data_IF_878165750492
#
_entry.id   IF_878165750492
#
_cell.length_a   1.000
_cell.length_b   1.000
_cell.length_c   1.000
_cell.angle_alpha   90.00
_cell.angle_beta   90.00
_cell.angle_gamma   90.00
#
_symmetry.space_group_name_H-M   'P 1'
#
loop_
_entity.id
_entity.type
_entity.pdbx_description
1 polymer ?
#
# COMPACT_ATOMS: atom_id res chain seq x y z
N UNK A 1 10.09 11.02 -18.51
CA UNK A 1 9.41 10.23 -18.01
C UNK A 1 7.90 10.18 -18.43
N UNK A 2 6.89 10.81 -18.27
CA UNK A 2 5.76 11.09 -18.68
C UNK A 2 5.11 10.81 -19.94
N UNK A 3 6.30 11.80 -20.81
CA UNK A 3 6.23 11.56 -22.28
C UNK A 3 6.86 9.87 -22.88
N UNK A 4 7.58 9.41 -21.87
CA UNK A 4 7.94 8.30 -22.65
C UNK A 4 6.83 7.62 -22.40
N UNK A 5 6.06 7.68 -20.80
CA UNK A 5 4.72 6.47 -20.48
C UNK A 5 3.27 6.82 -21.99
N UNK A 6 3.93 8.14 -22.53
CA UNK A 6 2.39 8.04 -23.31
C UNK A 6 3.18 7.50 -24.96
N UNK A 7 4.52 7.70 -24.89
CA UNK A 7 5.07 7.09 -26.29
C UNK A 7 5.09 5.06 -26.10
N UNK A 8 5.02 4.83 -25.28
CA UNK A 8 4.79 3.61 -24.62
C UNK A 8 3.44 2.86 -25.10
N UNK A 9 2.36 3.79 -24.64
CA UNK A 9 0.79 3.43 -24.49
C UNK A 9 0.37 3.86 -25.68
N UNK A 10 0.88 4.86 -26.94
CA UNK A 10 0.82 5.10 -28.32
C UNK A 10 1.32 4.20 -28.82
N UNK A 11 1.90 3.53 -28.61
CA UNK A 11 2.79 2.11 -29.85
C UNK A 11 1.63 0.57 -29.07
N UNK A 12 1.65 0.83 -28.44
CA UNK A 12 0.32 -0.13 -27.85
C UNK A 12 -0.98 0.22 -28.37
N UNK A 13 -1.38 1.23 -28.57
CA UNK A 13 -2.79 1.45 -29.16
C UNK A 13 -2.57 1.72 -30.63
N UNK A 14 -1.82 1.63 -30.90
CA UNK A 14 -1.23 2.04 -32.68
C UNK A 14 -1.35 0.13 -33.40
N UNK A 15 -0.98 -0.74 -32.13
CA UNK A 15 -1.09 -2.16 -32.52
C UNK A 15 -2.55 -2.52 -32.17
N UNK A 16 -3.49 -1.75 -31.58
CA UNK A 16 -4.91 -2.32 -32.05
C UNK A 16 -5.27 -2.76 -30.44
N UNK A 17 -4.59 -1.80 -29.32
CA UNK A 17 -4.69 -2.68 -27.97
C UNK A 17 -5.16 -1.43 -26.80
N UNK A 18 -5.58 -1.50 -25.83
CA UNK A 18 -6.29 -0.62 -24.48
C UNK A 18 -4.85 -0.25 -24.07
N UNK A 19 -4.64 0.85 -24.00
CA UNK A 19 -3.69 1.13 -23.01
C UNK A 19 -3.82 2.56 -21.95
N UNK A 20 -3.83 2.40 -20.89
CA UNK A 20 -4.16 3.22 -20.01
C UNK A 20 -3.20 3.74 -18.69
N UNK A 21 -2.63 4.77 -17.82
CA UNK A 21 -2.36 4.63 -17.09
C UNK A 21 -2.81 4.12 -15.47
N UNK A 22 -2.29 3.16 -14.57
CA UNK A 22 -3.46 2.74 -13.63
C UNK A 22 -2.66 3.10 -12.47
N UNK A 23 -3.67 2.83 -11.52
CA UNK A 23 -2.72 2.70 -10.20
C UNK A 23 -2.38 4.17 -9.28
N UNK A 24 -1.15 3.98 -8.35
CA UNK A 24 -1.05 5.36 -7.50
C UNK A 24 -0.91 6.68 -8.77
N UNK A 25 -0.03 6.18 -10.03
CA UNK A 25 0.16 7.80 -11.00
C UNK A 25 -1.12 8.30 -10.67
N UNK A 26 -2.50 7.67 -11.02
CA UNK A 26 -3.87 8.39 -11.46
C UNK A 26 -3.79 8.93 -10.59
N UNK A 27 -4.43 8.42 -8.87
CA UNK A 27 -4.68 9.07 -7.82
C UNK A 27 -3.66 10.02 -7.65
N UNK A 28 -2.76 10.55 -7.85
CA UNK A 28 -1.57 11.67 -7.41
C UNK A 28 -1.93 12.43 -8.92
N UNK A 29 -2.00 12.06 -10.23
CA UNK A 29 -2.84 13.61 -11.28
C UNK A 29 -4.04 13.63 -11.04
N UNK A 30 -5.27 12.84 -10.55
CA UNK A 30 -6.45 13.57 -9.90
C UNK A 30 -6.45 14.58 -8.84
N UNK A 31 -4.97 14.12 -7.66
CA UNK A 31 -4.69 15.43 -6.69
C UNK A 31 -4.12 16.56 -7.39
N UNK A 32 -3.92 16.70 -8.41
CA UNK A 32 -3.11 17.72 -8.71
C UNK A 32 -1.33 17.86 -8.29
N UNK A 33 -0.73 16.32 -8.25
CA UNK A 33 0.84 16.20 -8.01
C UNK A 33 0.98 15.29 -9.14
N UNK A 34 2.21 15.33 -9.38
CA UNK A 34 3.17 15.03 -10.08
C UNK A 34 3.35 13.85 -9.53
N UNK A 35 3.19 12.62 -10.70
CA UNK A 35 3.36 11.29 -10.09
C UNK A 35 4.80 10.60 -10.16
N UNK A 36 5.35 9.97 -9.20
CA UNK A 36 6.96 9.61 -9.12
C UNK A 36 7.32 8.24 -10.10
N UNK A 37 6.59 7.89 -10.29
CA UNK A 37 6.37 6.26 -11.34
C UNK A 37 4.63 6.18 -12.37
N UNK A 38 4.86 6.01 -13.10
CA UNK A 38 3.58 5.79 -14.48
C UNK A 38 3.36 3.76 -14.78
N UNK A 39 2.54 3.08 -13.75
CA UNK A 39 2.19 2.32 -14.53
C UNK A 39 1.13 1.98 -15.65
N UNK A 40 1.43 1.73 -16.81
CA UNK A 40 1.08 0.85 -17.76
C UNK A 40 -0.65 -0.09 -17.45
N UNK A 41 -1.57 -0.24 -17.83
CA UNK A 41 -2.37 -1.73 -18.39
C UNK A 41 -2.72 -1.65 -19.54
N UNK A 42 -2.78 -3.06 -19.73
CA UNK A 42 -3.22 -2.98 -21.67
C UNK A 42 -3.94 -4.50 -21.30
N UNK A 43 -4.64 -4.52 -22.69
CA UNK A 43 -5.08 -5.41 -22.83
C UNK A 43 -4.34 -6.27 -23.92
N UNK A 44 -3.21 -6.12 -24.02
CA UNK A 44 -2.03 -6.56 -24.81
C UNK A 44 -1.37 -8.02 -24.15
N UNK A 45 -1.29 -8.79 -24.03
CA UNK A 45 -0.51 -9.92 -23.27
C UNK A 45 0.72 -10.35 -23.03
N UNK A 46 1.54 -10.35 -22.03
CA UNK A 46 3.04 -10.46 -21.84
C UNK A 46 3.63 -10.35 -23.22
N UNK A 47 3.34 -11.66 -24.30
CA UNK A 47 4.24 -12.36 -24.89
C UNK A 47 4.17 -10.74 -26.26
N UNK A 48 3.25 -10.10 -26.01
CA UNK A 48 3.09 -9.19 -27.53
C UNK A 48 3.88 -7.88 -26.92
N UNK A 49 3.59 -8.02 -25.66
CA UNK A 49 4.18 -6.63 -24.57
C UNK A 49 5.82 -7.04 -25.47
N UNK A 50 6.28 -8.10 -25.38
CA UNK A 50 7.61 -8.44 -25.30
C UNK A 50 8.06 -8.37 -27.02
N UNK A 51 6.97 -8.74 -27.79
CA UNK A 51 7.30 -8.76 -29.15
C UNK A 51 7.05 -6.83 -29.39
N UNK A 52 6.61 -6.10 -28.85
CA UNK A 52 6.24 -4.32 -29.61
C UNK A 52 7.81 -3.69 -29.11
N UNK A 53 8.19 -4.33 -27.33
CA UNK A 53 9.13 -3.73 -26.99
C UNK A 53 10.55 -4.59 -26.70
N UNK A 54 11.66 -3.97 -27.69
CA UNK A 54 12.69 -4.79 -27.59
C UNK A 54 13.83 -5.09 -26.15
N UNK A 55 13.78 -4.01 -25.13
CA UNK A 55 14.24 -3.78 -24.05
C UNK A 55 12.78 -4.07 -22.96
N UNK A 56 13.31 -5.64 -22.25
CA UNK A 56 11.74 -6.19 -21.52
C UNK A 56 12.54 -7.02 -20.62
N UNK A 57 11.97 -7.04 -19.72
CA UNK A 57 12.43 -8.38 -18.63
C UNK A 57 10.92 -8.37 -17.86
N UNK A 58 10.55 -10.12 -17.66
CA UNK A 58 9.15 -10.31 -16.85
C UNK A 58 9.63 -10.38 -15.84
N UNK A 59 8.43 -9.31 -15.05
CA UNK A 59 8.51 -9.51 -13.59
C UNK A 59 7.30 -10.10 -13.04
N UNK A 60 7.47 -11.31 -12.56
CA UNK A 60 6.34 -12.32 -12.74
C UNK A 60 5.20 -12.26 -13.96
N UNK A 61 5.90 -13.15 -15.19
CA UNK A 61 5.23 -13.15 -16.14
C UNK A 61 3.71 -14.02 -15.76
N UNK A 62 3.62 -15.32 -14.83
CA UNK A 62 2.49 -15.94 -14.34
C UNK A 62 1.55 -14.71 -13.95
N UNK A 63 1.43 -13.26 -13.68
CA UNK A 63 0.42 -11.97 -12.97
C UNK A 63 0.61 -11.17 -14.01
N UNK A 64 1.12 -11.13 -15.36
CA UNK A 64 0.85 -10.84 -16.39
C UNK A 64 1.40 -8.99 -16.64
N UNK A 65 2.66 -9.21 -15.48
CA UNK A 65 3.47 -7.85 -15.35
C UNK A 65 4.72 -7.87 -16.39
N UNK A 66 5.09 -7.14 -17.20
CA UNK A 66 6.55 -6.72 -17.95
C UNK A 66 7.06 -5.39 -17.48
N UNK A 67 8.02 -5.27 -17.32
CA UNK A 67 9.13 -4.42 -17.38
C UNK A 67 9.10 -3.70 -18.56
N UNK A 68 9.05 -2.26 -18.75
CA UNK A 68 9.43 -2.09 -20.27
C UNK A 68 10.59 -0.89 -19.86
N UNK A 69 11.74 -1.01 -20.33
CA UNK A 69 12.96 0.07 -20.14
C UNK A 69 13.26 0.83 -21.37
N UNK A 70 12.40 2.09 -21.43
CA UNK A 70 12.75 3.01 -22.49
C UNK A 70 12.95 4.54 -22.28
N UNK A 71 13.70 4.29 -22.98
CA UNK A 71 14.30 6.44 -22.72
C UNK A 71 15.39 6.37 -21.27
N UNK A 72 15.95 5.35 -20.89
CA UNK A 72 16.03 5.19 -19.62
C UNK A 72 15.57 4.98 -18.35
N UNK A 73 14.23 5.10 -18.67
CA UNK A 73 13.25 4.59 -17.54
C UNK A 73 12.44 3.79 -17.61
N UNK A 74 12.53 2.69 -16.62
CA UNK A 74 11.63 1.57 -16.51
C UNK A 74 10.20 1.96 -15.97
N UNK A 75 8.95 1.20 -16.70
CA UNK A 75 7.81 1.16 -16.90
C UNK A 75 6.92 -0.58 -16.88
N UNK A 76 6.52 -0.38 -15.87
CA UNK A 76 5.94 -1.51 -15.56
C UNK A 76 4.17 -1.78 -15.80
N UNK A 77 4.34 -2.24 -17.23
CA UNK A 77 2.99 -2.92 -18.03
C UNK A 77 2.12 -4.03 -17.84
N UNK A 78 1.06 -4.03 -17.03
CA UNK A 78 -0.03 -4.63 -16.71
C UNK A 78 -0.89 -5.35 -17.91
N UNK A 79 -0.86 -6.55 -17.99
CA UNK A 79 -2.27 -7.38 -18.55
C UNK A 79 -3.35 -6.90 -17.54
N UNK A 80 -4.65 -6.25 -18.29
CA UNK A 80 -6.02 -6.28 -17.68
C UNK A 80 -6.06 -7.69 -17.44
N UNK A 81 -6.29 -7.82 -15.84
CA UNK A 81 -6.93 -9.57 -15.53
C UNK A 81 -8.00 -9.17 -14.98
N UNK A 82 -8.92 -10.62 -14.37
CA UNK A 82 -9.75 -11.30 -13.33
C UNK A 82 -8.81 -11.82 -12.85
N UNK A 83 -8.64 -11.84 -11.53
CA UNK A 83 -7.84 -13.31 -10.70
C UNK A 83 -9.28 -14.09 -10.07
N UNK A 84 -9.26 -15.11 -9.72
CA UNK A 84 -9.93 -16.49 -9.51
C UNK A 84 -9.40 -16.54 -7.83
N UNK A 85 -10.02 -17.23 -7.24
CA UNK A 85 -10.60 -17.68 -5.97
C UNK A 85 -8.98 -17.86 -5.45
N UNK A 86 -8.91 -17.07 -4.13
CA UNK A 86 -7.61 -17.06 -3.21
C UNK A 86 -7.46 -18.28 -2.87
N UNK A 87 -6.75 -18.85 -2.74
CA UNK A 87 -6.16 -19.91 -1.97
C UNK A 87 -5.10 -20.05 -0.73
N UNK A 88 -4.97 -19.14 -0.77
CA UNK A 88 -3.51 -19.16 0.62
C UNK A 88 -3.86 -17.59 1.03
N UNK A 89 -4.78 -16.48 0.89
CA UNK A 89 -4.95 -15.29 1.08
C UNK A 89 -3.80 -14.21 0.47
N UNK A 90 -2.73 -14.97 -0.82
CA UNK A 90 -2.16 -14.32 -1.69
C UNK A 90 -2.06 -14.71 -2.96
N UNK A 91 -2.25 -15.44 -3.36
CA UNK A 91 -2.49 -15.75 -4.70
C UNK A 91 -3.65 -16.23 -5.43
N UNK A 92 -4.40 -15.73 -6.41
CA UNK A 92 -5.16 -16.64 -7.30
C UNK A 92 -5.11 -18.08 -7.70
N UNK A 93 -5.84 -18.66 -7.70
CA UNK A 93 -5.55 -19.83 -8.72
C UNK A 93 -5.15 -19.95 -9.94
N UNK A 94 -6.20 -18.99 -10.34
CA UNK A 94 -5.56 -18.43 -12.07
C UNK A 94 -5.68 -17.20 -11.70
N UNK A 95 -5.18 -16.44 -13.08
CA UNK A 95 -5.58 -15.71 -13.93
C UNK A 95 -5.87 -15.05 -15.21
N UNK A 96 -7.11 -14.71 -15.51
CA UNK A 96 -7.76 -14.53 -16.69
C UNK A 96 -7.80 -13.14 -17.03
N UNK A 97 -6.91 -12.83 -18.53
CA UNK A 97 -7.33 -11.76 -19.16
C UNK A 97 -8.44 -11.25 -19.55
N UNK A 98 -9.04 -9.86 -19.39
CA UNK A 98 -10.28 -9.14 -19.27
C UNK A 98 -9.83 -7.55 -19.33
N UNK A 99 -11.04 -7.38 -18.77
CA UNK A 99 -11.55 -5.82 -19.42
C UNK A 99 -11.01 -4.85 -18.59
N UNK A 100 -10.72 -3.57 -18.96
CA UNK A 100 -10.60 -2.29 -17.55
C UNK A 100 -11.50 -2.16 -16.62
N UNK A 101 -12.41 -2.51 -16.49
CA UNK A 101 -13.33 -3.08 -15.53
C UNK A 101 -13.58 -4.06 -14.91
N UNK A 102 -13.02 -4.74 -14.90
CA UNK A 102 -13.25 -5.82 -14.00
C UNK A 102 -11.38 -5.99 -13.67
N UNK A 103 -10.81 -5.49 -14.41
CA UNK A 103 -9.57 -5.46 -13.08
C UNK A 103 -9.24 -3.96 -12.65
N UNK A 104 -10.09 -2.84 -12.53
CA UNK A 104 -10.60 -2.34 -11.50
C UNK A 104 -11.30 -3.17 -10.44
N UNK A 105 -12.37 -3.49 -10.63
CA UNK A 105 -12.39 -4.33 -9.58
C UNK A 105 -12.06 -5.33 -8.68
N UNK A 106 -10.96 -5.85 -9.02
CA UNK A 106 -10.10 -6.86 -8.11
C UNK A 106 -8.76 -5.43 -7.62
N UNK A 107 -8.86 -4.51 -7.70
CA UNK A 107 -7.85 -3.68 -6.83
C UNK A 107 -8.42 -3.43 -5.37
N UNK A 108 -7.36 -2.90 -4.76
CA UNK A 108 -7.67 -2.80 -3.40
C UNK A 108 -7.85 -2.00 -2.82
N UNK A 109 -8.21 -0.82 -3.26
CA UNK A 109 -8.95 0.54 -3.19
C UNK A 109 -9.42 1.76 -3.89
N UNK A 110 -10.57 1.96 -4.13
CA UNK A 110 -11.08 2.73 -5.20
C UNK A 110 -10.21 3.97 -5.46
N UNK A 111 -9.49 4.51 -4.35
CA UNK A 111 -8.29 5.55 -5.27
C UNK A 111 -7.05 5.17 -6.16
N UNK A 112 -6.77 4.12 -5.66
CA UNK A 112 -6.00 3.23 -6.73
C UNK A 112 -6.31 2.25 -8.17
N UNK A 113 -8.18 2.57 -8.06
CA UNK A 113 -8.69 1.34 -9.17
C UNK A 113 -8.79 2.31 -10.27
N UNK A 114 -8.48 3.57 -10.27
CA UNK A 114 -8.61 4.40 -11.47
C UNK A 114 -8.03 4.30 -12.33
N UNK A 115 -8.63 4.46 -13.51
CA UNK A 115 -7.34 4.41 -15.03
C UNK A 115 -7.19 6.76 -15.80
N UNK A 116 -6.64 6.38 -16.25
CA UNK A 116 -6.21 7.46 -17.62
C UNK A 116 -5.87 7.15 -18.89
N UNK A 117 -6.75 7.49 -19.76
CA UNK A 117 -6.73 7.45 -20.86
C UNK A 117 -5.31 8.58 -21.58
N UNK A 118 -4.11 7.99 -21.88
CA UNK A 118 -3.14 9.19 -21.95
C UNK A 118 -3.30 10.00 -23.49
N UNK A 119 -4.19 9.52 -24.02
CA UNK A 119 -4.74 10.25 -25.83
C UNK A 119 -6.05 11.34 -25.35
N UNK A 120 -7.04 11.04 -24.88
CA UNK A 120 -7.77 11.66 -24.48
C UNK A 120 -7.63 12.10 -23.41
N UNK A 121 -6.48 11.83 -22.63
CA UNK A 121 -6.64 12.60 -21.18
C UNK A 121 -7.98 12.90 -20.27
N UNK A 122 -8.22 11.58 -20.30
CA UNK A 122 -9.37 11.23 -19.43
C UNK A 122 -9.28 10.27 -18.45
N UNK A 123 -10.03 10.59 -17.24
CA UNK A 123 -9.69 9.83 -16.00
C UNK A 123 -10.85 9.02 -16.46
N UNK A 124 -10.87 7.42 -16.57
CA UNK A 124 -11.96 6.45 -16.68
C UNK A 124 -11.79 5.89 -14.94
N UNK A 125 -13.13 6.12 -14.50
CA UNK A 125 -13.07 5.69 -13.11
C UNK A 125 -14.42 4.16 -13.07
N UNK A 126 -14.09 3.59 -12.67
CA UNK A 126 -15.22 2.39 -12.61
C UNK A 126 -15.65 2.34 -10.80
N UNK A 127 -15.08 2.56 -9.99
CA UNK A 127 -15.20 2.14 -8.69
C UNK A 127 -15.40 3.12 -7.49
N UNK A 128 -15.56 4.80 -8.36
CA UNK A 128 -15.92 5.37 -7.61
C UNK A 128 -14.69 6.12 -6.94
N UNK A 129 -13.46 6.30 -7.20
CA UNK A 129 -11.79 6.60 -6.84
C UNK A 129 -11.69 7.70 -6.42
N UNK A 130 -12.99 8.95 -7.96
CA UNK A 130 -12.70 9.99 -8.20
C UNK A 130 -13.58 10.73 -6.78
N UNK A 131 -14.19 10.00 -6.26
CA UNK A 131 -15.23 10.87 -5.08
C UNK A 131 -14.44 10.79 -3.84
N UNK A 132 -14.18 9.48 -4.25
CA UNK A 132 -13.25 8.81 -2.27
C UNK A 132 -11.70 9.63 -2.35
N UNK A 133 -10.95 10.15 -3.29
CA UNK A 133 -9.94 11.32 -3.53
C UNK A 133 -10.67 12.41 -2.93
N UNK A 134 -11.86 12.78 -3.47
CA UNK A 134 -12.35 14.34 -2.94
C UNK A 134 -12.74 14.47 -1.82
N UNK A 135 -13.22 13.21 -1.24
CA UNK A 135 -13.13 12.86 0.56
C UNK A 135 -12.27 12.65 1.43
N UNK A 136 -11.21 12.72 0.30
CA UNK A 136 -10.02 11.85 1.37
C UNK A 136 -9.92 10.53 1.71
N UNK A 137 -10.59 9.81 1.26
CA UNK A 137 -10.97 8.40 1.95
C UNK A 137 -10.42 7.08 1.30
N UNK A 138 -9.53 6.12 2.15
CA UNK A 138 -9.37 4.90 1.49
C UNK A 138 -10.41 4.17 1.77
N UNK A 139 -11.04 3.84 0.60
CA UNK A 139 -11.99 2.80 0.46
C UNK A 139 -11.73 1.20 -0.28
N UNK A 140 -11.78 0.04 0.40
CA UNK A 140 -11.88 -1.16 -0.29
C UNK A 140 -13.20 -1.22 -1.51
N UNK A 141 -12.63 -1.82 -2.03
CA UNK A 141 -13.29 -2.04 -3.92
C UNK A 141 -14.23 -3.18 -3.67
N UNK A 142 -15.45 -3.25 -3.58
CA UNK A 142 -16.58 -4.98 -3.06
C UNK A 142 -16.46 -4.55 -1.59
N UNK A 143 -16.50 -6.23 -1.52
CA UNK A 143 -17.10 -6.31 0.14
C UNK A 143 -15.86 -6.20 0.83
N UNK A 144 -15.44 -4.99 2.25
CA UNK A 144 -13.91 -5.50 2.61
C UNK A 144 -13.52 -6.72 3.56
N UNK A 145 -14.43 -7.20 3.78
CA UNK A 145 -14.36 -8.32 4.66
C UNK A 145 -13.83 -9.57 4.03
N UNK A 146 -14.81 -9.90 2.25
CA UNK A 146 -14.00 -10.82 1.63
C UNK A 146 -12.99 -10.19 0.94
N UNK A 147 -12.55 -9.13 0.93
CA UNK A 147 -11.44 -8.54 0.37
C UNK A 147 -10.02 -8.69 0.66
N UNK A 148 -10.61 -8.88 2.17
CA UNK A 148 -9.45 -8.57 3.52
C UNK A 148 -9.28 -10.15 3.63
N UNK A 149 -9.92 -10.73 3.41
CA UNK A 149 -10.05 -12.84 3.26
C UNK A 149 -9.05 -12.91 2.16
N UNK A 150 -9.29 -12.39 1.61
CA UNK A 150 -8.66 -12.88 -0.35
C UNK A 150 -6.79 -12.32 0.15
N UNK A 151 -6.32 -11.38 0.59
CA UNK A 151 -5.18 -10.69 0.84
C UNK A 151 -5.35 -9.75 2.18
N UNK A 152 -4.99 -10.30 3.00
CA UNK A 152 -4.51 -9.88 4.29
C UNK A 152 -3.73 -8.56 4.50
N UNK A 153 -2.94 -8.75 3.59
CA UNK A 153 -1.73 -7.60 3.13
C UNK A 153 -2.59 -6.48 3.25
N UNK A 154 -3.65 -6.60 2.38
CA UNK A 154 -4.54 -5.26 1.86
C UNK A 154 -5.08 -4.24 3.39
N UNK A 155 -5.27 -5.20 4.32
CA UNK A 155 -5.74 -4.17 5.80
C UNK A 155 -4.26 -3.31 6.25
N UNK A 156 -3.38 -4.00 6.26
CA UNK A 156 -1.38 -2.85 6.47
C UNK A 156 -1.79 -1.99 5.53
N UNK A 157 -2.07 -2.15 3.99
CA UNK A 157 -1.73 -1.18 3.21
C UNK A 157 -2.82 -0.22 2.65
N UNK A 158 -3.98 -0.22 3.70
CA UNK A 158 -4.85 0.07 4.00
C UNK A 158 -4.50 1.59 5.15
N UNK A 159 -3.94 1.11 5.86
CA UNK A 159 -3.15 1.65 7.26
C UNK A 159 -2.22 2.44 6.41
N UNK A 160 -1.00 1.89 5.21
CA UNK A 160 -0.32 3.05 4.70
C UNK A 160 -0.67 3.69 3.90
N UNK A 161 -2.00 3.61 3.04
CA UNK A 161 -2.36 4.77 2.54
C UNK A 161 -3.16 5.64 3.08
N UNK A 162 -3.89 5.12 4.01
CA UNK A 162 -4.27 6.72 5.03
C UNK A 162 -3.20 7.28 5.73
N UNK A 163 -2.40 6.73 6.20
CA UNK A 163 -0.91 7.60 6.58
C UNK A 163 -0.11 8.14 5.71
N UNK A 164 0.20 8.03 4.36
CA UNK A 164 0.97 8.67 3.48
C UNK A 164 0.22 9.51 2.87
N UNK A 165 -1.63 9.30 2.93
CA UNK A 165 -1.86 10.42 1.53
C UNK A 165 -3.06 11.63 2.97
N UNK A 166 -2.49 11.06 4.06
CA UNK A 166 -3.16 11.67 4.78
C UNK A 166 -4.92 11.32 5.16
N UNK A 167 -5.02 10.43 4.55
CA UNK A 167 -7.07 9.78 3.92
C UNK A 167 -7.40 9.24 5.36
N UNK A 168 -8.95 9.13 5.49
CA UNK A 168 -9.37 9.01 6.72
C UNK A 168 -9.61 7.37 5.83
N UNK A 169 -9.82 5.97 6.44
CA UNK A 169 -10.12 4.84 6.20
C UNK A 169 -11.89 4.86 6.26
N UNK A 170 -12.74 4.43 5.09
CA UNK A 170 -14.06 4.55 5.25
C UNK A 170 -14.48 3.71 6.50
N UNK A 171 -16.04 4.19 6.70
CA UNK A 171 -16.13 3.30 8.03
C UNK A 171 -15.88 1.84 8.18
N UNK A 172 -16.82 1.12 7.17
CA UNK A 172 -17.11 -0.01 6.25
C UNK A 172 -15.21 -0.85 6.35
N UNK A 173 -14.77 -0.30 5.55
CA UNK A 173 -13.22 -0.76 5.51
C UNK A 173 -12.47 -0.75 6.82
N UNK A 174 -12.74 0.24 7.74
CA UNK A 174 -12.07 0.35 9.04
C UNK A 174 -12.98 -1.10 9.72
N UNK A 175 -13.65 -0.95 9.76
CA UNK A 175 -14.18 -1.88 10.90
C UNK A 175 -14.48 -3.18 10.49
N UNK A 176 -14.44 -3.96 9.05
CA UNK A 176 -14.05 -5.06 8.76
C UNK A 176 -12.54 -5.15 8.62
N UNK A 177 -11.33 -4.19 9.10
CA UNK A 177 -10.19 -4.34 8.94
C UNK A 177 -9.90 -4.63 10.63
N UNK A 178 -10.91 -3.80 11.72
CA UNK A 178 -10.24 -4.56 12.86
C UNK A 178 -10.51 -5.74 13.07
N UNK A 179 -11.59 -6.14 12.63
CA UNK A 179 -12.41 -7.65 13.15
C UNK A 179 -11.32 -8.73 12.16
N UNK A 180 -10.66 -8.52 11.57
CA UNK A 180 -9.86 -9.06 10.89
C UNK A 180 -8.14 -9.08 11.42
N UNK A 181 -8.18 -8.22 12.03
CA UNK A 181 -6.83 -7.74 12.42
C UNK A 181 -5.70 -8.63 12.70
N UNK A 182 -6.06 -9.60 13.38
CA UNK A 182 -5.20 -10.58 13.89
C UNK A 182 -5.29 -11.97 13.00
N UNK A 183 -5.63 -12.10 11.76
CA UNK A 183 -5.45 -12.60 10.92
C UNK A 183 -3.91 -12.45 9.88
N UNK A 184 -4.08 -11.27 10.10
CA UNK A 184 -2.45 -10.75 9.70
C UNK A 184 -1.07 -11.82 9.85
N UNK A 185 -0.86 -12.17 10.77
CA UNK A 185 -0.31 -13.21 10.73
C UNK A 185 -0.07 -14.38 9.56
N UNK A 186 -1.04 -14.66 8.75
CA UNK A 186 -0.86 -15.68 8.05
C UNK A 186 -0.44 -15.63 6.52
N UNK A 187 0.17 -13.99 6.40
CA UNK A 187 0.69 -13.66 4.98
C UNK A 187 2.87 -13.82 5.65
N UNK A 188 3.53 -13.76 5.05
CA UNK A 188 5.07 -13.51 5.28
C UNK A 188 5.64 -12.15 6.22
N UNK A 189 6.24 -12.64 6.84
CA UNK A 189 6.72 -10.98 8.12
C UNK A 189 7.74 -10.39 7.14
N UNK A 190 8.04 -10.76 5.66
CA UNK A 190 8.71 -9.93 4.82
C UNK A 190 7.56 -8.40 4.30
N UNK A 191 6.75 -9.18 4.00
CA UNK A 191 5.52 -8.39 3.01
C UNK A 191 5.00 -7.16 4.27
N UNK A 192 5.03 -8.15 5.43
CA UNK A 192 4.48 -7.13 6.98
C UNK A 192 5.64 -6.34 6.99
N UNK A 193 6.75 -6.56 6.97
CA UNK A 193 8.12 -5.67 7.06
C UNK A 193 7.92 -4.48 6.18
N UNK A 194 7.77 -5.18 4.61
CA UNK A 194 8.17 -4.26 3.76
C UNK A 194 6.78 -2.94 3.85
N UNK A 195 5.59 -3.37 4.12
CA UNK A 195 4.14 -2.53 4.89
C UNK A 195 4.89 -1.23 5.95
N UNK A 196 5.48 -2.02 6.63
CA UNK A 196 5.12 -1.19 8.15
C UNK A 196 6.68 -0.27 7.85
N UNK A 197 7.37 -0.20 7.37
CA UNK A 197 8.46 0.03 6.76
C UNK A 197 8.41 1.81 6.37
N UNK A 198 7.35 1.18 5.08
CA UNK A 198 6.39 2.38 4.39
C UNK A 198 5.44 3.30 5.25
N UNK A 199 4.94 2.79 6.66
CA UNK A 199 3.85 3.36 7.06
C UNK A 199 5.00 4.14 8.15
N UNK A 200 6.40 3.56 8.81
CA UNK A 200 7.39 4.49 9.53
C UNK A 200 8.31 5.36 9.00
N UNK A 201 8.17 5.26 8.30
CA UNK A 201 9.26 6.02 7.07
C UNK A 201 8.71 7.11 6.29
N UNK A 202 7.22 7.33 6.61
CA UNK A 202 6.33 8.55 6.45
C UNK A 202 6.44 9.54 7.65
N UNK A 203 6.84 10.87 6.88
CA UNK A 203 6.49 11.94 7.76
C UNK A 203 5.49 11.80 8.87
N UNK A 204 4.18 11.16 8.45
CA UNK A 204 3.02 10.70 9.27
C UNK A 204 3.33 9.36 10.16
N UNK A 205 4.42 8.98 10.19
CA UNK A 205 4.32 8.00 10.81
C UNK A 205 4.13 8.02 12.64
N UNK A 206 3.33 8.85 12.57
CA UNK A 206 2.86 8.82 14.58
C UNK A 206 1.22 8.33 14.20
N UNK A 207 0.57 9.19 12.84
CA UNK A 207 -0.68 8.75 12.59
C UNK A 207 -0.74 6.82 12.31
N UNK A 208 0.31 6.95 11.74
CA UNK A 208 0.80 5.01 11.30
C UNK A 208 0.64 4.63 12.37
N UNK A 209 0.91 4.24 13.56
CA UNK A 209 1.21 4.38 14.76
C UNK A 209 -0.09 4.28 15.27
N UNK A 210 -0.85 4.86 15.18
CA UNK A 210 -2.37 5.42 15.71
C UNK A 210 -3.18 4.22 15.59
N UNK A 211 -3.35 4.53 13.75
CA UNK A 211 -3.87 3.15 13.26
C UNK A 211 -3.51 2.04 13.16
N UNK A 212 -2.02 1.61 13.09
CA UNK A 212 -1.83 0.34 14.09
C UNK A 212 -2.33 -0.21 14.99
N UNK A 213 -2.26 0.50 16.11
CA UNK A 213 -2.83 0.97 18.02
C UNK A 213 -4.27 0.36 17.52
N UNK A 214 -4.99 1.47 17.46
CA UNK A 214 -6.22 1.48 17.34
C UNK A 214 -7.07 0.10 16.18
N UNK A 215 -6.63 -0.17 15.17
CA UNK A 215 -6.89 -1.63 14.81
C UNK A 215 -6.78 -2.85 14.79
N UNK A 216 -5.72 -2.92 16.31
CA UNK A 216 -5.00 -4.05 16.70
C UNK A 216 -4.19 -4.89 16.01
N UNK A 217 -3.94 -4.21 14.96
CA UNK A 217 -2.51 -5.16 14.05
C UNK A 217 -1.25 -4.61 14.48
N UNK A 218 -1.11 -3.28 15.28
CA UNK A 218 -0.43 -3.54 16.63
C UNK A 218 0.16 -4.40 17.10
N UNK A 219 -0.50 -5.42 18.00
CA UNK A 219 -0.51 -6.26 19.01
C UNK A 219 -0.48 -7.79 18.03
N UNK A 220 -1.24 -7.72 16.98
CA UNK A 220 -1.19 -9.22 16.13
C UNK A 220 0.46 -8.65 15.46
N UNK A 221 0.75 -8.24 15.01
CA UNK A 221 2.00 -7.81 14.60
C UNK A 221 3.32 -7.55 15.57
N UNK A 222 3.70 -6.65 16.24
CA UNK A 222 4.82 -6.47 16.83
C UNK A 222 3.93 -5.88 18.64
N UNK A 223 3.72 -7.31 18.99
CA UNK A 223 3.56 -7.71 20.11
C UNK A 223 4.12 -7.63 21.49
N UNK A 224 5.62 -7.33 21.44
CA UNK A 224 6.26 -6.62 22.25
C UNK A 224 6.21 -4.82 22.50
N UNK A 225 5.89 -4.50 21.26
CA UNK A 225 5.53 -3.41 20.97
C UNK A 225 4.21 -2.87 21.74
N UNK A 226 3.29 -3.75 21.78
CA UNK A 226 2.20 -3.74 22.14
C UNK A 226 1.87 -3.73 23.97
N UNK A 227 2.97 -4.80 24.27
CA UNK A 227 3.68 -4.90 25.57
C UNK A 227 3.94 -3.80 26.45
N UNK A 228 4.38 -2.66 25.84
CA UNK A 228 4.84 -1.33 26.50
C UNK A 228 3.77 -0.30 26.77
N UNK A 229 2.81 -0.92 26.45
CA UNK A 229 1.62 0.10 27.28
C UNK A 229 1.04 -0.55 28.81
N UNK A 230 0.77 1.09 29.65
CA UNK A 230 0.87 0.49 31.03
C UNK A 230 2.04 0.50 31.65
N UNK A 231 3.44 -0.02 30.56
CA UNK A 231 4.45 -0.13 31.69
C UNK A 231 5.27 0.95 31.83
N UNK A 232 4.68 1.70 33.14
CA UNK A 232 5.02 3.12 33.58
C UNK A 232 6.25 3.33 33.89
N UNK A 233 6.78 4.43 33.66
CA UNK A 233 8.25 5.10 34.00
C UNK A 233 8.14 6.39 34.88
N UNK A 234 9.59 6.69 35.91
CA UNK A 234 9.59 7.31 36.89
C UNK A 234 9.36 8.76 36.30
N UNK A 235 8.04 9.58 36.80
CA UNK A 235 7.57 10.67 36.13
C UNK A 235 8.61 11.71 35.96
N UNK A 236 9.43 12.02 36.92
CA UNK A 236 10.72 13.10 36.77
C UNK A 236 11.48 12.78 35.21
N UNK A 237 11.43 11.78 34.95
CA UNK A 237 11.91 11.45 33.68
C UNK A 237 11.45 11.32 32.14
N UNK A 238 9.72 11.44 32.65
CA UNK A 238 9.01 10.10 32.10
C UNK A 238 7.65 11.09 31.99
N UNK A 239 7.33 12.46 31.76
CA UNK A 239 6.34 12.71 32.40
C UNK A 239 4.74 12.53 31.30
N UNK A 240 5.51 12.16 30.03
CA UNK A 240 4.53 11.55 29.00
C UNK A 240 3.85 10.47 29.20
N UNK A 241 4.53 9.50 30.24
CA UNK A 241 3.60 8.30 31.08
C UNK A 241 4.24 6.85 30.78
N UNK A 242 3.91 5.89 29.84
CA UNK A 242 4.44 4.62 29.44
C UNK A 242 5.17 4.56 28.56
N UNK A 243 6.52 3.36 28.00
CA UNK A 243 6.64 3.15 27.39
C UNK A 243 6.32 3.46 25.99
N UNK A 244 5.16 2.54 25.51
CA UNK A 244 4.58 3.18 24.49
C UNK A 244 4.06 4.72 24.18
N UNK A 245 3.70 5.91 24.71
CA UNK A 245 3.32 7.09 24.53
C UNK A 245 5.07 7.67 24.35
N UNK A 246 5.77 7.23 25.43
CA UNK A 246 7.31 8.01 25.17
C UNK A 246 7.60 7.25 23.76
N UNK A 247 7.76 6.01 23.29
CA UNK A 247 8.17 5.51 21.73
C UNK A 247 7.50 6.58 21.06
N UNK A 248 6.00 6.75 20.93
CA UNK A 248 5.45 7.63 20.02
C UNK A 248 6.03 9.01 20.36
N UNK A 249 6.27 9.18 21.28
CA UNK A 249 6.81 11.06 20.58
C UNK A 249 8.07 10.91 20.70
N UNK A 250 9.19 9.71 20.69
CA UNK A 250 10.11 9.84 20.32
C UNK A 250 10.03 9.51 18.42
N UNK A 251 8.96 8.67 17.51
CA UNK A 251 8.88 8.63 16.69
C UNK A 251 8.48 10.38 15.77
N UNK A 252 7.73 11.12 16.95
CA UNK A 252 6.95 12.67 16.31
C UNK A 252 8.51 13.25 16.48
N UNK A 253 9.41 13.18 16.85
CA UNK A 253 10.61 14.22 17.30
C UNK A 253 11.99 13.79 16.02
N UNK A 254 11.09 12.49 15.24
CA UNK A 254 12.10 12.04 14.12
C UNK A 254 12.13 13.24 12.53
N UNK A 255 13.09 13.44 12.01
CA UNK A 255 13.33 14.10 10.75
C UNK A 255 12.21 13.61 9.89
N UNK A 256 11.43 14.63 8.67
CA UNK A 256 10.73 13.88 7.83
C UNK A 256 11.36 13.12 7.00
N UNK A 257 12.43 13.35 6.51
CA UNK A 257 13.49 12.16 5.84
C UNK A 257 14.15 11.10 6.59
N UNK A 258 14.01 10.17 7.29
CA UNK A 258 14.37 9.74 8.22
C UNK A 258 15.00 8.07 7.16
N UNK A 259 16.05 7.28 7.64
CA UNK A 259 16.48 5.95 6.98
C UNK A 259 15.90 5.10 8.37
N UNK A 260 15.93 3.76 7.57
CA UNK A 260 15.26 2.59 8.14
C UNK A 260 15.81 2.34 9.13
N UNK A 261 17.20 2.19 9.39
CA UNK A 261 17.83 1.98 10.71
C UNK A 261 17.48 2.77 12.22
N UNK A 262 17.49 4.46 11.92
CA UNK A 262 17.23 4.95 12.38
C UNK A 262 15.62 5.23 13.01
N UNK A 263 14.36 4.60 11.93
CA UNK A 263 13.12 4.38 12.51
C UNK A 263 13.24 3.42 13.51
N UNK A 264 13.94 1.87 13.25
CA UNK A 264 13.81 0.87 13.86
C UNK A 264 14.58 1.00 15.68
N UNK A 265 15.49 1.62 15.51
CA UNK A 265 16.10 2.26 16.63
C UNK A 265 15.27 2.75 17.51
N UNK A 266 14.46 3.75 16.67
CA UNK A 266 13.47 4.42 18.01
C UNK A 266 12.50 3.44 17.85
N UNK A 267 11.84 2.87 17.12
CA UNK A 267 10.49 2.01 17.83
C UNK A 267 11.07 0.53 18.36
N UNK A 268 12.30 0.28 18.81
CA UNK A 268 12.15 -0.85 19.71
C UNK A 268 13.37 -0.78 20.73
N UNK A 269 14.03 1.03 20.91
CA UNK A 269 15.19 0.99 21.92
C UNK A 269 14.50 0.72 23.17
N UNK A 270 13.42 0.74 23.64
CA UNK A 270 12.89 0.30 24.92
C UNK A 270 11.88 -1.17 24.57
N UNK A 271 11.77 -1.59 24.29
CA UNK A 271 10.83 -2.76 23.61
C UNK A 271 10.40 -3.93 25.05
N UNK A 272 12.14 -3.81 25.35
CA UNK A 272 12.36 -4.70 26.33
C UNK A 272 12.31 -4.77 27.81
N UNK A 273 11.78 -3.17 27.95
CA UNK A 273 11.21 -2.82 29.58
C UNK A 273 10.40 -3.19 30.39
N UNK A 274 9.19 -4.05 29.34
CA UNK A 274 8.12 -4.57 30.25
C UNK A 274 8.49 -6.03 30.42
N UNK A 275 9.35 -6.44 30.15
CA UNK A 275 9.92 -7.89 31.08
C UNK A 275 11.11 -7.70 31.39
N UNK A 276 11.91 -6.57 31.27
CA UNK A 276 13.73 -6.56 32.41
C UNK A 276 13.57 -5.17 33.33
N UNK A 277 12.65 -4.11 32.98
CA UNK A 277 12.67 -3.21 34.14
C UNK A 277 12.40 -3.40 35.26
N UNK A 278 13.69 -3.00 36.29
CA UNK A 278 13.35 -3.03 37.37
C UNK A 278 13.88 -1.58 38.48
N UNK A 279 13.06 -1.50 40.12
CA UNK A 279 13.69 -0.03 39.96
C UNK A 279 14.28 -0.61 41.64
N UNK A 280 14.94 0.08 41.48
CA UNK A 280 16.51 -0.75 43.15
C UNK A 280 15.25 0.54 43.84
N UNK A 281 15.47 -0.20 44.85
CA UNK A 281 14.15 0.54 46.56
C UNK A 281 15.84 0.98 46.48
N UNK A 282 15.27 2.69 46.74
CA UNK A 282 16.32 3.89 47.32
C UNK A 282 16.17 3.65 48.66
#
# INVERSE_FOLDING_TARGET
MEKTAREIAARLRERGHIAYFAGGCVRDIVRGETPKDIDIATDAGPELVQEIFPRTYAVGAHFGVIVVVENGFQFEVATFRSDDVYVDGRRPVSVHFSSPQEDAKRRDFTINGMFLDPVANEVIDFVGGRADVEARLVRAIGDPAQRFTEDRLRMLRAVRFATALDYKIDNQTWDALVANAASINEISAERIREELMRIFLSPQRVRGWDLLDSSGLMRAILPEVDAMKGCLQPEQFHPEGDVFQHTRLMLSLLPEKVSGPLVCSVLFHDVAKPVTATVDET
#
